data_IF_629612163371
#
_entry.id   IF_629612163371
#
_cell.length_a   1.000
_cell.length_b   1.000
_cell.length_c   1.000
_cell.angle_alpha   90.00
_cell.angle_beta   90.00
_cell.angle_gamma   90.00
#
_symmetry.space_group_name_H-M   'P 1'
#
loop_
_entity.id
_entity.type
_entity.pdbx_description
1 polymer ?
#
# COMPACT_ATOMS: atom_id res chain seq x y z
N UNK A 1 15.11 16.71 4.15
CA UNK A 1 14.37 15.46 3.56
C UNK A 1 14.82 14.32 4.53
N UNK A 2 16.06 14.45 5.42
CA UNK A 2 16.25 13.57 6.51
C UNK A 2 14.95 13.08 7.13
N UNK A 3 14.56 13.86 7.61
CA UNK A 3 13.34 13.90 8.76
C UNK A 3 11.92 13.49 7.67
N UNK A 4 11.62 14.05 6.68
CA UNK A 4 10.60 13.16 5.87
C UNK A 4 11.35 11.48 5.58
N UNK A 5 12.10 11.09 5.31
CA UNK A 5 12.68 10.18 4.82
C UNK A 5 12.26 8.73 6.61
N UNK A 6 12.76 9.33 7.80
CA UNK A 6 12.77 8.65 8.74
C UNK A 6 11.39 8.83 9.20
N UNK A 7 9.90 9.51 9.23
CA UNK A 7 8.71 9.55 9.59
C UNK A 7 8.35 8.55 8.23
N UNK A 8 8.90 8.56 7.15
CA UNK A 8 7.92 7.74 6.06
C UNK A 8 8.73 6.20 6.59
N UNK A 9 9.66 5.94 6.86
CA UNK A 9 10.02 4.83 7.59
C UNK A 9 9.31 4.15 8.73
N UNK A 10 9.41 4.66 9.52
CA UNK A 10 8.31 4.64 10.61
C UNK A 10 7.18 4.26 10.58
N UNK A 11 6.15 5.12 9.01
CA UNK A 11 4.74 4.97 8.89
C UNK A 11 4.79 3.70 8.07
N UNK A 12 5.92 2.98 7.33
CA UNK A 12 5.95 1.93 6.40
C UNK A 12 6.21 0.56 7.43
N UNK A 13 6.60 0.95 8.40
CA UNK A 13 6.62 -0.15 9.40
C UNK A 13 5.46 -0.26 10.04
N UNK A 14 4.78 0.49 10.18
CA UNK A 14 3.81 0.50 11.01
C UNK A 14 2.60 -0.10 9.76
N UNK A 15 2.84 0.74 8.95
CA UNK A 15 1.63 0.48 7.82
C UNK A 15 2.29 -0.97 7.35
N UNK A 16 3.30 -1.44 7.24
CA UNK A 16 3.13 -2.98 6.99
C UNK A 16 2.48 -4.03 7.89
N UNK A 17 2.43 -3.70 9.27
CA UNK A 17 2.21 -4.47 10.30
C UNK A 17 0.35 -3.97 10.11
N UNK A 18 0.25 -2.91 10.13
CA UNK A 18 -1.50 -2.68 9.98
C UNK A 18 -2.22 -3.33 8.44
N UNK A 19 -1.44 -3.19 7.76
CA UNK A 19 -1.57 -3.80 6.50
C UNK A 19 -1.90 -5.33 5.95
N UNK A 20 -0.77 -5.98 6.70
CA UNK A 20 -0.93 -7.62 7.27
C UNK A 20 -2.60 -7.58 7.71
N UNK A 21 -2.63 -7.09 8.89
CA UNK A 21 -3.84 -7.18 9.51
C UNK A 21 -5.14 -7.27 8.60
N UNK A 22 -4.90 -5.78 8.37
CA UNK A 22 -6.38 -5.56 7.25
C UNK A 22 -6.93 -6.21 6.04
N UNK A 23 -5.08 -7.06 5.20
CA UNK A 23 -5.22 -7.65 4.53
C UNK A 23 -6.08 -9.22 5.05
N UNK A 24 -5.98 -9.50 5.76
CA UNK A 24 -6.35 -10.99 6.72
C UNK A 24 -7.88 -10.50 6.56
N UNK A 25 -8.40 -9.78 7.59
CA UNK A 25 -9.91 -9.63 7.63
C UNK A 25 -10.13 -8.96 6.01
N UNK A 26 -9.48 -8.36 5.13
CA UNK A 26 -10.27 -7.87 4.09
C UNK A 26 -10.24 -9.57 3.08
N UNK A 27 -9.80 -10.42 2.81
CA UNK A 27 -9.66 -11.65 2.16
C UNK A 27 -10.79 -12.59 2.41
N UNK A 28 -11.45 -12.84 3.88
CA UNK A 28 -12.50 -13.08 4.32
C UNK A 28 -13.71 -12.18 3.61
N UNK A 29 -13.61 -10.91 3.48
CA UNK A 29 -14.69 -9.88 2.76
C UNK A 29 -14.83 -10.29 1.41
N UNK A 30 -13.76 -10.13 0.72
CA UNK A 30 -13.92 -10.45 -0.51
C UNK A 30 -13.97 -11.50 -1.27
N UNK A 31 -13.69 -13.25 0.03
CA UNK A 31 -14.34 -14.05 -1.00
C UNK A 31 -15.70 -14.54 -0.70
N UNK A 32 -16.18 -13.50 -0.41
CA UNK A 32 -17.69 -13.68 0.03
C UNK A 32 -18.15 -12.66 -1.36
N UNK A 33 -17.75 -12.04 -2.28
CA UNK A 33 -17.99 -11.01 -3.03
C UNK A 33 -18.40 -11.76 -4.07
N UNK A 34 -19.35 -11.89 -4.83
CA UNK A 34 -19.74 -12.18 -6.32
C UNK A 34 -19.44 -11.31 -7.46
N UNK A 35 -18.73 -10.15 -7.31
CA UNK A 35 -17.81 -9.47 -8.40
C UNK A 35 -17.12 -10.67 -9.38
N UNK A 36 -16.71 -10.69 -10.96
CA UNK A 36 -16.14 -11.56 -11.60
C UNK A 36 -14.48 -10.67 -11.41
N UNK A 37 -14.32 -10.02 -11.03
CA UNK A 37 -13.34 -9.71 -10.24
C UNK A 37 -12.74 -9.48 -8.69
N UNK A 38 -13.23 -10.23 -8.32
CA UNK A 38 -12.71 -10.73 -6.83
C UNK A 38 -11.09 -11.29 -6.72
N UNK A 39 -10.50 -12.22 -7.70
CA UNK A 39 -9.37 -12.66 -7.67
C UNK A 39 -8.60 -11.59 -7.30
N UNK A 40 -8.87 -10.61 -8.60
CA UNK A 40 -7.98 -8.96 -8.65
C UNK A 40 -7.86 -8.37 -7.31
N UNK A 41 -8.78 -8.80 -6.35
CA UNK A 41 -9.26 -8.32 -5.27
C UNK A 41 -8.44 -8.84 -4.27
N UNK A 42 -8.33 -9.55 -4.37
CA UNK A 42 -7.17 -10.84 -3.57
C UNK A 42 -6.07 -10.38 -3.40
N UNK A 43 -5.15 -10.63 -4.91
CA UNK A 43 -4.08 -10.09 -4.77
C UNK A 43 -3.56 -8.63 -4.53
N UNK A 44 -4.97 -7.50 -4.57
CA UNK A 44 -4.86 -6.45 -4.58
C UNK A 44 -4.53 -6.22 -2.79
N UNK A 45 -5.21 -6.76 -2.43
CA UNK A 45 -5.32 -6.75 -0.70
C UNK A 45 -4.12 -7.38 -0.16
N UNK A 46 -3.59 -8.42 -0.38
CA UNK A 46 -1.76 -8.74 -0.55
C UNK A 46 -0.96 -7.42 -0.75
N UNK A 47 -1.39 -7.03 -1.70
CA UNK A 47 -0.22 -6.16 -2.27
C UNK A 47 -0.20 -5.03 -1.26
N UNK A 48 -0.95 -4.61 -0.53
CA UNK A 48 -0.75 -3.31 0.42
C UNK A 48 -0.16 -3.42 1.49
N UNK A 49 0.24 -4.12 2.49
CA UNK A 49 1.73 -4.22 3.06
C UNK A 49 3.36 -4.24 1.83
N UNK A 50 2.88 -4.91 0.77
CA UNK A 50 4.16 -4.61 -0.43
C UNK A 50 4.16 -3.28 -0.42
N UNK A 51 3.63 -2.64 -0.72
CA UNK A 51 3.61 -1.11 -1.01
C UNK A 51 4.51 -0.24 0.09
N UNK A 52 3.69 -0.50 1.17
CA UNK A 52 4.40 -0.13 2.08
C UNK A 52 6.09 -0.46 2.53
N UNK A 53 6.25 -1.70 2.58
CA UNK A 53 7.93 -2.39 2.21
C UNK A 53 9.02 -1.36 1.09
N UNK A 54 7.98 -1.69 -0.16
CA UNK A 54 8.69 -0.79 -1.54
C UNK A 54 8.79 0.13 -1.52
N UNK A 55 7.88 1.23 -0.40
CA UNK A 55 8.10 2.35 -0.77
C UNK A 55 9.29 3.03 0.68
N UNK A 56 9.10 2.10 2.17
CA UNK A 56 9.89 2.16 3.25
C UNK A 56 11.09 2.07 2.66
N UNK A 57 11.45 1.17 1.48
CA UNK A 57 13.19 0.66 1.50
C UNK A 57 13.81 1.56 0.19
N UNK A 58 12.81 1.67 -0.82
CA UNK A 58 12.47 2.67 -2.26
C UNK A 58 13.29 3.95 -1.62
N UNK A 59 12.07 4.52 -0.77
CA UNK A 59 12.63 6.15 -1.08
C UNK A 59 13.81 6.22 -0.43
N UNK A 60 14.54 5.32 0.75
CA UNK A 60 16.13 5.28 0.79
C UNK A 60 17.24 5.01 -0.43
N UNK A 61 16.67 4.28 -1.29
CA UNK A 61 17.67 3.74 -2.06
C UNK A 61 17.65 5.37 -3.21
N UNK A 62 16.56 5.57 -3.40
CA UNK A 62 16.12 7.05 -4.56
C UNK A 62 16.79 8.31 -3.92
N UNK A 63 16.53 8.31 -2.65
CA UNK A 63 17.29 9.92 -2.02
C UNK A 63 18.75 9.69 -1.82
N UNK A 64 19.52 8.34 -2.02
CA UNK A 64 20.67 8.31 -2.37
C UNK A 64 21.37 8.51 -3.60
N UNK A 65 20.74 8.17 -4.71
CA UNK A 65 20.80 8.63 -5.60
C UNK A 65 20.76 9.54 -6.05
N UNK A 66 20.00 10.89 -5.53
CA UNK A 66 20.15 12.06 -5.80
C UNK A 66 18.32 12.11 -6.31
N UNK A 67 17.67 11.19 -6.67
CA UNK A 67 16.17 11.32 -7.50
C UNK A 67 14.99 11.91 -6.70
N UNK A 68 15.07 13.27 -6.62
CA UNK A 68 14.04 13.56 -5.78
C UNK A 68 12.74 13.82 -5.36
N UNK A 69 12.66 13.65 -7.42
CA UNK A 69 11.05 13.20 -7.38
C UNK A 69 10.27 11.73 -7.78
N UNK A 70 11.31 11.10 -7.90
CA UNK A 70 11.00 9.56 -7.25
C UNK A 70 10.46 9.42 -5.87
N UNK A 71 11.66 9.67 -4.91
CA UNK A 71 11.21 9.24 -3.88
C UNK A 71 10.21 10.52 -3.35
N UNK A 72 9.86 11.26 -3.85
CA UNK A 72 8.18 11.81 -3.49
C UNK A 72 7.06 10.90 -3.71
N UNK A 73 7.27 10.35 -4.89
CA UNK A 73 6.30 9.50 -5.78
C UNK A 73 6.03 8.11 -4.53
N UNK A 74 7.45 7.90 -4.41
CA UNK A 74 7.50 6.33 -3.42
C UNK A 74 6.91 6.75 -2.27
N UNK A 75 7.12 7.96 -1.46
CA UNK A 75 6.30 8.34 -0.15
C UNK A 75 4.78 7.91 -0.95
N UNK A 76 4.51 8.32 -1.44
CA UNK A 76 2.71 8.62 -1.82
C UNK A 76 2.02 7.55 -1.87
N UNK A 77 3.08 6.57 -2.75
CA UNK A 77 2.75 4.92 -3.19
C UNK A 77 1.48 4.25 -2.86
N UNK A 78 2.21 4.04 -1.24
CA UNK A 78 0.79 2.76 -0.70
C UNK A 78 -0.51 3.88 -0.48
N UNK A 79 -0.08 5.14 -0.34
CA UNK A 79 -1.34 5.82 0.38
C UNK A 79 -2.41 5.51 -1.23
N UNK A 80 -1.66 6.35 -2.58
CA UNK A 80 -2.76 6.31 -3.85
C UNK A 80 -3.13 4.69 -3.78
N UNK A 81 -1.92 3.87 -3.69
CA UNK A 81 -2.57 2.11 -3.94
C UNK A 81 -4.02 1.83 -3.30
N UNK A 82 -3.91 2.46 -1.54
CA UNK A 82 -4.90 2.13 -0.54
C UNK A 82 -5.69 3.04 -1.01
N UNK A 83 -5.61 3.62 -1.59
CA UNK A 83 -7.20 4.68 -1.66
C UNK A 83 -7.64 3.74 -3.16
N UNK A 84 -6.87 3.74 -4.03
CA UNK A 84 -7.36 2.96 -4.90
C UNK A 84 -8.13 1.97 -4.48
N UNK A 85 -7.83 0.54 -4.15
CA UNK A 85 -8.07 -0.63 -3.16
C UNK A 85 -9.33 0.10 -2.77
N UNK A 86 -9.36 0.60 -2.04
CA UNK A 86 -10.64 0.39 -1.05
C UNK A 86 -11.72 1.03 -1.83
N UNK A 87 -11.38 2.44 -3.29
CA UNK A 87 -12.67 2.41 -3.65
C UNK A 87 -13.32 1.08 -4.86
N UNK A 88 -12.27 0.28 -5.18
CA UNK A 88 -12.62 -0.65 -6.17
C UNK A 88 -13.27 -1.96 -5.36
N UNK A 89 -12.91 -1.31 -3.86
CA UNK A 89 -13.88 -2.79 -2.51
C UNK A 89 -15.73 -1.78 -2.72
N UNK A 90 -15.25 -1.00 -2.67
CA UNK A 90 -16.41 0.03 -2.43
C UNK A 90 -17.42 -0.54 -3.92
N UNK A 91 -16.90 0.16 -4.73
CA UNK A 91 -17.97 -0.89 -6.34
C UNK A 91 -18.12 -2.08 -6.51
N UNK A 92 -17.55 -3.02 -5.54
CA UNK A 92 -17.63 -4.41 -5.41
C UNK A 92 -18.58 -4.86 -4.42
N UNK A 93 -19.10 -3.86 -3.57
CA UNK A 93 -20.00 -4.02 -2.45
C UNK A 93 -21.32 -3.43 -3.09
N UNK A 94 -22.02 -2.32 -3.97
CA UNK A 94 -22.81 -2.08 -4.72
C UNK A 94 -23.23 -2.69 -5.66
#
# INVERSE_FOLDING_TARGET
MYLTLIINSVVCVLGTIFGLLFAGGSIISIANMTVPWVGFLLVAALLVPVMFVVSGIGTWLTYTQGFTQVTIGLIALPWLYGVVFILLMLVSFN
#
